data_IF_996344268125
#
_entry.id   IF_996344268125
#
_cell.length_a   1.000
_cell.length_b   1.000
_cell.length_c   1.000
_cell.angle_alpha   90.00
_cell.angle_beta   90.00
_cell.angle_gamma   90.00
#
_symmetry.space_group_name_H-M   'P 1'
#
loop_
_entity.id
_entity.type
_entity.pdbx_description
1 polymer ?
#
# COMPACT_ATOMS: atom_id res chain seq x y z
N UNK A 1 1.65 -23.59 -0.04
CA UNK A 1 2.14 -22.31 1.03
C UNK A 1 1.75 -21.83 1.80
N UNK A 2 1.88 -22.11 2.98
CA UNK A 2 1.22 -21.46 4.21
C UNK A 2 1.18 -19.82 3.75
N UNK A 3 0.68 -19.06 3.66
CA UNK A 3 0.30 -17.56 3.60
C UNK A 3 1.26 -17.22 5.14
N UNK A 4 2.50 -16.18 5.53
CA UNK A 4 2.67 -16.04 6.64
C UNK A 4 1.52 -15.65 7.60
N UNK A 5 1.71 -15.54 8.42
CA UNK A 5 0.97 -14.86 9.46
C UNK A 5 0.93 -13.81 10.00
N UNK A 6 1.32 -12.79 8.59
CA UNK A 6 1.84 -11.65 8.73
C UNK A 6 0.81 -10.86 9.94
N UNK A 7 -0.48 -10.96 10.07
CA UNK A 7 -0.86 -10.06 10.85
C UNK A 7 -0.59 -10.02 12.42
N UNK A 8 -0.15 -11.05 12.80
CA UNK A 8 0.72 -10.94 13.98
C UNK A 8 1.67 -10.89 13.79
N UNK A 9 2.37 -10.08 12.70
CA UNK A 9 3.84 -9.61 13.24
C UNK A 9 3.99 -8.14 13.26
N UNK A 10 4.74 -7.56 13.94
CA UNK A 10 5.24 -5.99 14.18
C UNK A 10 4.82 -5.33 12.93
N UNK A 11 4.66 -3.85 12.70
CA UNK A 11 4.34 -3.23 11.98
C UNK A 11 5.67 -3.03 10.93
N UNK A 12 6.63 -2.90 11.26
CA UNK A 12 7.82 -3.08 10.21
C UNK A 12 8.16 -4.48 9.21
N UNK A 13 7.55 -5.32 10.04
CA UNK A 13 7.61 -6.42 8.96
C UNK A 13 6.41 -6.44 8.25
N UNK A 14 5.14 -5.64 8.28
CA UNK A 14 4.00 -5.70 7.47
C UNK A 14 4.36 -4.90 6.34
N UNK A 15 5.09 -3.51 7.23
CA UNK A 15 5.54 -2.75 6.05
C UNK A 15 6.47 -3.20 4.75
N UNK A 16 7.14 -3.49 5.54
CA UNK A 16 8.60 -4.60 4.39
C UNK A 16 8.27 -5.29 3.34
N UNK A 17 7.06 -5.96 4.21
CA UNK A 17 6.17 -7.41 3.30
C UNK A 17 5.08 -6.42 2.02
N UNK A 18 4.73 -5.49 2.56
CA UNK A 18 3.64 -4.72 2.06
C UNK A 18 4.90 -4.12 0.60
N UNK A 19 5.21 -3.24 1.08
CA UNK A 19 6.37 -2.83 0.17
C UNK A 19 7.67 -4.02 -0.89
N UNK A 20 7.53 -4.67 -0.61
CA UNK A 20 8.64 -5.75 -1.09
C UNK A 20 7.46 -6.90 -2.33
N UNK A 21 6.09 -6.60 -1.78
CA UNK A 21 4.82 -7.46 -2.91
C UNK A 21 4.37 -6.46 -3.90
N UNK A 22 4.06 -4.99 -3.68
CA UNK A 22 3.34 -4.13 -4.50
C UNK A 22 4.32 -4.11 -5.78
N UNK A 23 5.64 -3.51 -5.34
CA UNK A 23 6.67 -3.58 -6.21
C UNK A 23 7.22 -4.64 -6.76
N UNK A 24 6.98 -5.90 -6.82
CA UNK A 24 7.33 -7.27 -7.39
C UNK A 24 6.81 -7.43 -8.86
N UNK A 25 7.42 -7.54 -9.90
CA UNK A 25 7.01 -7.69 -11.38
C UNK A 25 5.98 -8.54 -11.15
N UNK A 26 5.56 -9.81 -10.62
CA UNK A 26 4.51 -11.14 -9.98
C UNK A 26 2.69 -10.11 -10.03
N UNK A 27 3.11 -9.19 -8.98
CA UNK A 27 2.35 -8.25 -8.13
C UNK A 27 1.78 -6.84 -9.00
N UNK A 28 2.61 -5.97 -8.84
CA UNK A 28 2.93 -4.54 -8.99
C UNK A 28 1.33 -3.96 -9.03
N UNK A 29 0.67 -4.19 -7.78
CA UNK A 29 -0.67 -4.03 -7.57
C UNK A 29 -1.07 -3.19 -5.95
N UNK A 30 -1.61 -2.52 -5.89
CA UNK A 30 -2.33 -2.11 -4.85
C UNK A 30 -3.49 -2.12 -4.61
N UNK A 31 -4.17 -2.40 -3.22
CA UNK A 31 -5.50 -2.41 -3.14
C UNK A 31 -5.58 -1.33 -1.75
N UNK A 32 -6.85 -0.65 -2.07
CA UNK A 32 -7.06 0.31 -1.48
C UNK A 32 -8.42 0.05 -0.82
N UNK A 33 -8.16 0.73 0.61
CA UNK A 33 -9.61 0.98 1.07
C UNK A 33 -9.98 2.24 1.45
N UNK A 34 -10.99 2.77 1.69
CA UNK A 34 -11.51 3.80 1.43
C UNK A 34 -13.27 3.71 2.45
N UNK A 35 -12.96 3.96 4.21
CA UNK A 35 -13.95 3.81 4.95
C UNK A 35 -14.85 5.57 4.73
N UNK A 36 -14.82 5.86 3.97
CA UNK A 36 -15.50 7.65 3.77
C UNK A 36 -14.24 8.47 4.32
N UNK A 37 -13.61 8.08 5.12
CA UNK A 37 -12.39 8.91 5.71
C UNK A 37 -11.04 9.62 5.08
N UNK A 38 -9.96 10.64 5.64
CA UNK A 38 -9.23 11.05 5.12
C UNK A 38 -8.04 10.10 5.00
N UNK A 39 -8.02 9.11 5.34
CA UNK A 39 -7.02 8.39 5.35
C UNK A 39 -7.42 7.05 4.53
N UNK A 40 -6.57 6.54 3.70
CA UNK A 40 -6.66 5.49 2.54
C UNK A 40 -5.90 3.99 3.84
N UNK A 41 -6.69 3.12 3.82
CA UNK A 41 -6.39 1.37 4.00
C UNK A 41 -5.61 1.01 2.87
N UNK A 42 -4.61 0.17 3.30
CA UNK A 42 -3.77 -0.69 2.13
C UNK A 42 -3.25 -1.74 2.49
N UNK A 43 -3.16 -2.46 1.32
CA UNK A 43 -2.81 -3.74 1.11
C UNK A 43 -2.48 -4.50 -0.17
N UNK A 44 -1.70 -5.08 0.27
CA UNK A 44 -0.82 -6.10 -1.13
C UNK A 44 -1.28 -7.49 -1.55
N UNK A 45 -2.79 -7.95 -0.67
CA UNK A 45 -3.55 -9.28 -1.19
C UNK A 45 -4.79 -9.09 -0.68
N UNK A 46 -5.66 -9.32 -1.28
CA UNK A 46 -7.03 -9.61 -0.35
C UNK A 46 -7.61 -10.67 0.89
N UNK A 47 -6.39 -11.72 1.37
CA UNK A 47 -6.50 -12.48 2.32
C UNK A 47 -6.06 -11.56 3.69
N UNK A 48 -5.33 -10.44 3.30
CA UNK A 48 -4.96 -9.97 4.63
C UNK A 48 -6.69 -8.59 5.03
N UNK A 49 -6.75 -8.40 3.50
CA UNK A 49 -7.70 -7.03 3.72
C UNK A 49 -9.05 -8.05 4.17
N UNK A 50 -9.39 -9.20 3.70
CA UNK A 50 -10.56 -10.01 3.99
C UNK A 50 -10.58 -9.92 6.09
N UNK A 51 -9.68 -10.00 6.50
CA UNK A 51 -9.73 -10.28 7.45
C UNK A 51 -9.97 -9.15 8.46
N UNK A 52 -9.20 -8.08 7.72
CA UNK A 52 -9.68 -6.69 8.50
C UNK A 52 -11.25 -6.73 8.56
N UNK A 53 -11.52 -6.61 7.05
CA UNK A 53 -13.20 -6.67 6.86
C UNK A 53 -13.79 -7.48 7.53
N UNK A 54 -13.67 -8.66 7.71
CA UNK A 54 -14.53 -9.23 8.73
C UNK A 54 -14.73 -8.88 10.18
N UNK A 55 -13.91 -8.32 10.50
CA UNK A 55 -14.15 -7.58 11.81
C UNK A 55 -14.55 -6.02 12.10
N UNK A 56 -14.57 -5.16 10.77
CA UNK A 56 -14.87 -3.64 10.82
C UNK A 56 -16.11 -3.85 10.54
N UNK A 57 -17.20 -2.94 10.91
CA UNK A 57 -18.53 -2.95 10.87
C UNK A 57 -18.54 -1.50 9.97
N UNK A 58 -17.15 -0.79 9.60
CA UNK A 58 -17.41 0.16 8.54
C UNK A 58 -17.40 -0.37 7.17
N UNK A 59 -18.58 0.12 6.37
CA UNK A 59 -17.90 -0.37 5.19
C UNK A 59 -17.66 0.41 4.15
N UNK A 60 -16.33 -0.34 3.56
CA UNK A 60 -15.18 0.30 2.92
C UNK A 60 -15.18 -0.39 1.38
N UNK A 61 -15.08 1.17 1.07
CA UNK A 61 -14.87 0.71 -0.17
C UNK A 61 -13.65 0.56 -0.91
N UNK A 62 -13.10 -0.85 -1.81
CA UNK A 62 -12.09 -1.48 -1.99
C UNK A 62 -11.68 -0.88 -3.69
N UNK A 63 -10.49 -0.62 -4.11
CA UNK A 63 -10.47 -0.75 -5.47
C UNK A 63 -8.39 -1.27 -5.49
N UNK A 64 -8.68 -1.69 -6.51
CA UNK A 64 -7.27 -2.38 -7.06
C UNK A 64 -6.77 -1.49 -7.94
N UNK A 65 -5.34 -1.41 -7.97
CA UNK A 65 -4.63 -0.51 -8.94
C UNK A 65 -3.08 -0.59 -8.99
N UNK A 66 -3.11 -0.23 -10.04
CA UNK A 66 -1.59 -0.58 -10.73
C UNK A 66 -0.82 0.39 -9.49
N UNK A 67 0.60 -0.14 -9.09
CA UNK A 67 1.49 0.64 -8.21
C UNK A 67 2.31 2.06 -9.11
N UNK A 68 2.36 1.28 -10.33
CA UNK A 68 2.97 3.12 -11.05
C UNK A 68 1.58 4.08 -11.34
N UNK A 69 0.34 3.76 -11.40
CA UNK A 69 -1.05 4.63 -11.51
C UNK A 69 -1.42 5.05 -9.87
N UNK A 70 -0.89 4.07 -9.25
CA UNK A 70 -1.29 4.73 -7.72
C UNK A 70 -0.35 6.22 -7.49
N UNK A 71 1.38 5.42 -7.76
CA UNK A 71 2.39 6.76 -7.88
C UNK A 71 1.67 7.89 -8.03
N UNK A 72 1.56 7.35 -9.28
CA UNK A 72 0.80 8.80 -10.25
C UNK A 72 -0.21 10.04 -9.76
N UNK A 73 -1.16 8.62 -9.16
CA UNK A 73 -2.53 9.47 -8.52
C UNK A 73 -1.76 10.15 -7.12
N UNK A 74 -0.98 9.30 -6.22
CA UNK A 74 -0.43 10.46 -5.21
C UNK A 74 0.11 11.39 -5.74
N UNK A 75 0.98 11.60 -6.73
CA UNK A 75 1.74 12.93 -7.36
C UNK A 75 0.84 14.02 -7.88
N UNK A 76 -0.12 13.75 -8.66
CA UNK A 76 -0.98 14.65 -8.93
C UNK A 76 -2.32 15.35 -7.41
N UNK A 77 -2.47 14.28 -6.96
CA UNK A 77 -3.59 14.83 -6.39
C UNK A 77 -3.34 15.79 -5.17
N UNK A 78 -4.06 16.85 -5.24
CA UNK A 78 -3.81 17.86 -4.17
C UNK A 78 -4.63 17.55 -3.11
N UNK A 79 -5.25 16.14 -2.71
CA UNK A 79 -6.02 15.96 -1.48
C UNK A 79 -5.18 15.70 -0.55
N UNK A 80 -5.34 16.57 0.99
CA UNK A 80 -4.40 16.23 2.15
C UNK A 80 -4.72 14.57 2.07
N UNK A 81 -4.86 13.51 1.81
CA UNK A 81 -4.85 12.11 2.28
C UNK A 81 -3.57 11.37 3.06
N UNK A 82 -3.66 10.84 4.33
CA UNK A 82 -2.78 9.49 4.72
C UNK A 82 -3.06 8.40 4.14
N UNK A 83 -2.59 7.76 4.71
CA UNK A 83 -2.28 6.18 4.66
C UNK A 83 -2.22 5.61 5.29
N UNK A 84 -2.87 4.01 5.67
CA UNK A 84 -1.98 3.20 6.29
C UNK A 84 -1.81 2.05 6.00
N UNK A 85 -0.14 1.34 5.54
CA UNK A 85 0.24 0.33 5.14
C UNK A 85 -0.07 -1.12 6.28
N UNK A 86 -1.59 -1.78 5.94
CA UNK A 86 -1.53 -3.24 6.42
C UNK A 86 -2.31 -2.86 7.66
N UNK A 87 -3.34 -2.44 7.74
CA UNK A 87 -3.66 -1.61 9.02
C UNK A 87 -4.42 -3.64 9.94
N UNK A 88 -3.95 -3.67 11.20
CA UNK A 88 -4.83 -4.55 11.79
C UNK A 88 -6.00 -4.09 12.48
N UNK A 89 -7.20 -4.67 12.77
CA UNK A 89 -7.93 -4.30 13.37
C UNK A 89 -7.83 -4.25 15.18
N UNK A 90 -8.17 -3.00 15.59
CA UNK A 90 -7.60 -2.56 17.19
C UNK A 90 -6.28 -2.28 17.45
N UNK A 91 -5.38 -2.31 16.40
CA UNK A 91 -3.98 -1.96 16.22
C UNK A 91 -3.97 -0.36 15.80
N UNK A 92 -2.92 0.90 16.27
CA UNK A 92 -2.66 1.57 15.96
C UNK A 92 -1.86 1.28 14.65
N UNK A 93 -1.96 2.05 13.50
CA UNK A 93 -0.77 1.79 12.52
C UNK A 93 -0.51 3.19 12.13
N UNK A 94 0.94 3.44 11.74
CA UNK A 94 1.61 5.03 11.28
C UNK A 94 0.54 5.41 10.59
N UNK A 95 0.30 6.39 10.00
CA UNK A 95 -0.10 7.40 9.25
C UNK A 95 1.10 7.88 8.58
N UNK A 96 0.67 7.63 6.66
CA UNK A 96 2.01 7.86 6.30
C UNK A 96 1.37 8.91 5.05
N UNK A 97 2.17 9.98 5.23
CA UNK A 97 1.68 11.38 4.50
C UNK A 97 2.15 10.84 2.64
N UNK A 98 1.04 11.37 1.37
CA UNK A 98 1.71 10.66 0.11
C UNK A 98 2.87 10.70 -0.21
N UNK A 99 3.67 11.68 0.63
CA UNK A 99 5.30 11.83 0.03
C UNK A 99 6.23 10.79 0.69
N UNK A 100 5.57 10.84 2.08
CA UNK A 100 6.42 9.44 2.60
C UNK A 100 6.17 8.29 1.47
N UNK A 101 4.79 8.19 1.40
CA UNK A 101 4.79 6.75 0.75
C UNK A 101 5.26 6.17 0.03
N UNK A 102 4.73 7.58 -1.01
CA UNK A 102 5.05 7.79 -2.59
C UNK A 102 6.82 7.22 -2.36
N UNK A 103 7.57 7.93 -1.32
CA UNK A 103 9.19 7.92 -1.56
C UNK A 103 9.46 6.73 -1.10
N UNK A 104 8.84 5.66 -0.02
CA UNK A 104 8.90 4.27 0.22
C UNK A 104 8.92 3.37 -0.71
N UNK A 105 7.56 3.57 -1.84
CA UNK A 105 7.70 2.58 -2.98
C UNK A 105 8.60 2.62 -3.98
N UNK A 106 9.38 4.12 -4.07
CA UNK A 106 9.92 4.64 -4.75
C UNK A 106 11.67 4.02 -4.57
N UNK A 107 11.81 4.14 -3.65
CA UNK A 107 13.27 3.62 -2.99
C UNK A 107 13.12 1.89 -3.23
N UNK A 108 11.90 1.53 -3.22
CA UNK A 108 11.75 0.09 -3.31
C UNK A 108 12.00 -0.48 -4.49
N UNK A 109 11.44 0.32 -5.42
CA UNK A 109 11.25 0.36 -6.82
C UNK A 109 13.41 0.05 -7.09
N UNK A 110 13.42 1.16 -6.76
CA UNK A 110 14.81 1.14 -7.35
C UNK A 110 15.51 0.60 -6.52
N UNK A 111 15.46 -0.14 -5.61
CA UNK A 111 16.74 -1.24 -4.68
C UNK A 111 15.98 -2.38 -5.58
N UNK A 112 15.06 -2.81 -6.01
CA UNK A 112 14.93 -4.12 -6.55
C UNK A 112 15.28 -4.39 -7.84
N UNK A 113 16.06 -3.60 -8.97
CA UNK A 113 16.77 -3.14 -9.82
C UNK A 113 16.21 -3.65 -11.05
N UNK A 114 15.24 -3.04 -11.33
CA UNK A 114 14.77 -3.27 -12.80
C UNK A 114 13.56 -1.70 -13.34
N UNK A 115 13.10 -1.13 -12.46
CA UNK A 115 12.06 0.09 -12.68
C UNK A 115 12.46 1.48 -12.81
N UNK A 116 13.93 1.90 -12.92
CA UNK A 116 14.37 2.69 -12.88
C UNK A 116 14.12 3.61 -14.60
N UNK A 117 13.59 3.27 -15.93
CA UNK A 117 13.37 3.22 -16.81
C UNK A 117 11.88 3.69 -16.68
N UNK A 118 10.72 2.57 -15.92
CA UNK A 118 9.14 3.00 -15.43
C UNK A 118 9.23 4.11 -14.89
N UNK A 119 10.02 4.48 -14.29
CA UNK A 119 9.85 5.50 -12.82
C UNK A 119 10.17 6.89 -13.72
N UNK A 120 10.96 6.86 -14.49
CA UNK A 120 11.52 7.99 -15.46
C UNK A 120 10.95 8.31 -16.34
N UNK A 121 10.24 7.61 -17.22
CA UNK A 121 9.22 7.20 -18.45
C UNK A 121 7.72 7.48 -17.85
N UNK A 122 7.38 7.75 -16.59
CA UNK A 122 6.29 8.05 -15.91
C UNK A 122 6.22 9.30 -14.78
N UNK A 123 7.49 10.15 -15.38
CA UNK A 123 7.79 11.43 -14.59
C UNK A 123 7.16 10.99 -12.81
N UNK A 124 8.07 10.17 -12.31
CA UNK A 124 7.91 9.42 -11.03
C UNK A 124 9.25 9.90 -10.48
N UNK A 125 10.56 10.51 -10.84
CA UNK A 125 11.64 10.50 -10.20
C UNK A 125 12.05 12.05 -10.80
#
# INVERSE_FOLDING_TARGET
MKKQNIQNSDYLKREKNFLSTITSEETFQVIIGNDGSNIRLLWQDEYYMEAYLNTCETPIRLCKVDTVVFLKWMKESNVETDYTIHPVFGQASPKLTPKELSKKIIDQMESDGDFYDTLRANNLL
#
